data_IF_525474294624
#
_entry.id   IF_525474294624
#
_cell.length_a   1.000
_cell.length_b   1.000
_cell.length_c   1.000
_cell.angle_alpha   90.00
_cell.angle_beta   90.00
_cell.angle_gamma   90.00
#
_symmetry.space_group_name_H-M   'P 1'
#
loop_
_entity.id
_entity.type
_entity.pdbx_description
1 polymer ?
#
# COMPACT_ATOMS: atom_id res chain seq x y z
N UNK A 1 -27.49 -4.50 -11.69
CA UNK A 1 -26.12 -5.06 -11.89
C UNK A 1 -25.24 -4.15 -11.09
N UNK A 2 -25.82 -2.75 -10.53
CA UNK A 2 -24.11 -2.41 -9.95
C UNK A 2 -23.44 -2.68 -8.79
N UNK A 3 -24.10 -3.53 -7.58
CA UNK A 3 -23.77 -4.06 -7.23
C UNK A 3 -22.17 -4.79 -6.84
N UNK A 4 -22.19 -5.69 -8.04
CA UNK A 4 -20.87 -6.40 -8.25
C UNK A 4 -19.66 -5.62 -8.75
N UNK A 5 -20.13 -4.55 -9.53
CA UNK A 5 -18.81 -3.28 -9.64
C UNK A 5 -18.36 -2.39 -8.00
N UNK A 6 -18.55 -2.34 -7.84
CA UNK A 6 -18.66 -1.43 -6.32
C UNK A 6 -17.72 -2.70 -5.35
N UNK A 7 -18.62 -3.98 -5.31
CA UNK A 7 -17.44 -4.96 -4.56
C UNK A 7 -16.20 -5.32 -5.16
N UNK A 8 -16.57 -5.54 -6.14
CA UNK A 8 -15.22 -5.75 -7.15
C UNK A 8 -14.19 -4.41 -6.64
N UNK A 9 -14.53 -3.67 -7.29
CA UNK A 9 -13.35 -1.73 -6.71
C UNK A 9 -12.93 -2.21 -5.38
N UNK A 10 -13.52 -2.38 -4.60
CA UNK A 10 -13.77 -2.04 -2.70
C UNK A 10 -12.69 -3.62 -2.50
N UNK A 11 -12.60 -4.86 -3.51
CA UNK A 11 -11.70 -5.76 -3.32
C UNK A 11 -10.37 -5.30 -4.11
N UNK A 12 -10.63 -5.03 -5.22
CA UNK A 12 -9.01 -4.47 -5.58
C UNK A 12 -8.16 -3.08 -4.77
N UNK A 13 -8.98 -2.18 -3.88
CA UNK A 13 -8.54 -0.95 -3.44
C UNK A 13 -7.82 -2.14 -2.42
N UNK A 14 -8.40 -3.07 -1.49
CA UNK A 14 -7.93 -3.53 -0.46
C UNK A 14 -6.71 -4.34 -0.97
N UNK A 15 -6.66 -4.77 -2.24
CA UNK A 15 -5.10 -5.52 -2.69
C UNK A 15 -4.35 -4.78 -2.99
N UNK A 16 -4.64 -3.55 -3.33
CA UNK A 16 -3.73 -2.65 -3.50
C UNK A 16 -2.98 -2.29 -2.24
N UNK A 17 -4.24 -1.83 -1.53
CA UNK A 17 -3.00 -1.70 -0.25
C UNK A 17 -2.15 -2.32 0.61
N UNK A 18 -2.24 -3.83 0.35
CA UNK A 18 -1.68 -4.99 1.13
C UNK A 18 -0.44 -4.99 0.28
N UNK A 19 -0.50 -5.31 -0.98
CA UNK A 19 0.64 -4.82 -1.69
C UNK A 19 1.77 -3.89 -1.79
N UNK A 20 0.95 -2.58 -1.57
CA UNK A 20 2.10 -1.59 -1.20
C UNK A 20 3.04 -1.62 0.19
N UNK A 21 1.59 -2.01 1.36
CA UNK A 21 2.89 -2.26 2.25
C UNK A 21 3.58 -3.18 2.63
N UNK A 22 3.42 -4.75 1.64
CA UNK A 22 4.66 -5.39 1.45
C UNK A 22 5.77 -5.10 0.71
N UNK A 23 5.30 -3.75 -0.06
CA UNK A 23 6.48 -3.13 -0.86
C UNK A 23 7.04 -2.06 0.24
N UNK A 24 6.41 -1.38 0.91
CA UNK A 24 7.10 -0.37 1.92
C UNK A 24 7.71 -1.52 2.94
N UNK A 25 7.91 -2.38 3.27
CA UNK A 25 8.47 -3.32 4.07
C UNK A 25 9.95 -4.19 3.22
N UNK A 26 9.73 -4.60 2.59
CA UNK A 26 10.24 -4.87 1.10
C UNK A 26 11.64 -3.69 1.22
N UNK A 27 11.76 -2.57 1.14
CA UNK A 27 12.72 -1.49 0.30
C UNK A 27 13.07 -1.43 1.88
N UNK A 28 11.77 -0.80 2.85
CA UNK A 28 12.70 -0.70 4.50
C UNK A 28 13.95 -1.82 5.05
N UNK A 29 13.48 -3.38 4.37
CA UNK A 29 14.39 -4.54 4.53
C UNK A 29 15.76 -4.44 3.78
N UNK A 30 15.61 -3.79 2.47
CA UNK A 30 16.37 -3.75 1.91
C UNK A 30 17.49 -2.08 2.14
N UNK A 31 16.78 -1.43 2.95
CA UNK A 31 17.85 -0.23 3.12
C UNK A 31 18.75 -0.73 4.49
N UNK A 32 18.17 -1.49 4.45
CA UNK A 32 18.48 -2.35 6.19
C UNK A 32 20.35 -3.08 5.56
N UNK A 33 20.01 -3.87 4.65
CA UNK A 33 21.13 -4.20 3.76
C UNK A 33 21.97 -3.95 2.74
N UNK A 34 21.52 -2.67 2.81
CA UNK A 34 22.60 -1.78 1.56
C UNK A 34 23.59 -1.73 1.97
N UNK A 35 24.83 -1.81 0.44
CA UNK A 35 26.22 -1.72 0.82
C UNK A 35 26.87 -0.38 1.07
N UNK A 36 25.72 0.81 0.98
CA UNK A 36 26.68 2.16 1.36
C UNK A 36 25.17 2.93 1.69
N UNK A 37 25.62 3.90 2.35
CA UNK A 37 24.26 5.03 2.86
C UNK A 37 23.60 5.52 1.46
N UNK A 38 23.96 5.97 0.34
CA UNK A 38 23.53 6.02 -0.74
C UNK A 38 22.31 5.06 -1.44
N UNK A 39 22.32 4.53 -1.40
CA UNK A 39 21.75 2.96 -1.59
C UNK A 39 20.74 2.87 -0.97
N UNK A 40 21.05 3.00 0.79
CA UNK A 40 19.95 2.86 2.01
C UNK A 40 19.00 4.31 1.74
N UNK A 41 19.25 5.34 1.06
CA UNK A 41 18.87 6.21 1.36
C UNK A 41 17.67 5.86 0.28
N UNK A 42 18.15 6.02 -1.30
CA UNK A 42 17.21 5.51 -2.41
C UNK A 42 16.18 4.37 -2.23
N UNK A 43 16.47 3.40 -1.63
CA UNK A 43 15.41 2.35 -0.67
C UNK A 43 14.55 2.91 0.32
N UNK A 44 15.06 3.99 1.11
CA UNK A 44 13.97 4.43 2.22
C UNK A 44 12.93 5.54 1.17
N UNK A 45 13.67 6.35 -0.08
CA UNK A 45 12.79 6.69 -1.04
C UNK A 45 11.73 6.07 -1.49
N UNK A 46 11.94 4.72 -2.50
CA UNK A 46 11.28 3.61 -2.82
C UNK A 46 9.85 3.68 -1.53
N UNK A 47 10.37 3.62 -0.37
CA UNK A 47 9.12 3.07 0.98
C UNK A 47 8.34 4.18 0.85
N UNK A 48 9.00 5.31 0.66
CA UNK A 48 7.88 6.84 0.99
C UNK A 48 7.08 6.39 -0.33
N UNK A 49 6.98 6.53 -1.33
CA UNK A 49 6.75 6.69 -2.62
C UNK A 49 5.33 5.36 -2.45
N UNK A 50 5.86 4.39 -2.13
CA UNK A 50 4.87 3.32 -1.66
C UNK A 50 3.78 4.01 -0.46
N UNK A 51 4.47 4.16 0.87
CA UNK A 51 3.75 4.73 1.25
C UNK A 51 2.52 5.99 0.68
N UNK A 52 2.84 6.79 0.13
CA UNK A 52 1.71 7.67 -0.78
C UNK A 52 0.64 7.12 -1.32
N UNK A 53 1.01 6.05 -1.78
CA UNK A 53 0.51 5.16 -2.76
C UNK A 53 -0.70 4.45 -1.71
N UNK A 54 -0.21 4.00 -0.45
CA UNK A 54 -1.13 3.09 0.58
C UNK A 54 -2.14 4.30 1.20
N UNK A 55 -1.63 5.83 0.95
CA UNK A 55 -2.33 6.81 1.38
C UNK A 55 -3.55 7.03 1.01
N UNK A 56 -2.69 7.39 -0.53
CA UNK A 56 -4.16 7.60 -2.02
C UNK A 56 -5.53 6.41 -2.09
N UNK A 57 -4.88 5.35 -1.65
CA UNK A 57 -5.68 3.84 -1.92
C UNK A 57 -6.57 4.16 -0.67
N UNK A 58 -6.02 4.61 0.71
CA UNK A 58 -7.05 4.70 1.74
C UNK A 58 -7.93 5.32 2.14
N UNK A 59 -7.99 6.55 1.06
CA UNK A 59 -8.82 8.12 0.81
C UNK A 59 -9.66 7.31 -0.05
N UNK A 60 -9.31 6.42 -1.26
CA UNK A 60 -10.12 5.46 -2.34
C UNK A 60 -11.23 4.78 -1.57
N UNK A 61 -10.75 3.85 -0.80
CA UNK A 61 -11.41 3.14 0.48
C UNK A 61 -12.37 3.90 1.30
N UNK A 62 -12.13 5.10 1.34
CA UNK A 62 -12.93 5.99 2.81
C UNK A 62 -14.03 6.05 1.56
N UNK A 63 -13.94 6.93 0.99
CA UNK A 63 -14.83 7.42 -0.26
C UNK A 63 -15.81 6.14 -1.05
N UNK A 64 -15.62 5.54 -0.95
CA UNK A 64 -16.64 4.32 -2.23
C UNK A 64 -16.58 2.93 -1.13
N UNK A 65 -16.03 2.58 0.12
CA UNK A 65 -16.29 1.44 0.55
C UNK A 65 -16.15 1.81 2.16
N UNK A 66 -16.96 2.44 2.44
CA UNK A 66 -17.17 2.91 4.01
C UNK A 66 -17.60 1.48 4.79
N UNK A 67 -18.34 0.83 4.55
CA UNK A 67 -18.65 -0.56 5.16
C UNK A 67 -17.30 -1.92 5.31
N UNK A 68 -16.58 -1.78 4.64
CA UNK A 68 -15.43 -2.93 4.75
C UNK A 68 -14.50 -2.35 5.59
N UNK A 69 -14.51 -3.86 6.49
CA UNK A 69 -13.75 -4.18 7.63
C UNK A 69 -12.28 -3.44 7.77
N UNK A 70 -11.63 -3.35 8.56
CA UNK A 70 -9.95 -2.79 8.59
C UNK A 70 -9.34 -4.05 7.96
N UNK A 71 -8.45 -3.31 7.37
CA UNK A 71 -7.57 -4.14 6.51
C UNK A 71 -6.40 -4.41 7.65
N UNK A 72 -6.42 -5.41 8.38
CA UNK A 72 -5.69 -6.06 9.16
C UNK A 72 -4.51 -7.04 8.48
N UNK A 73 -3.46 -6.35 7.82
CA UNK A 73 -2.45 -6.84 7.59
C UNK A 73 -0.97 -6.87 8.82
N UNK A 74 -1.35 -8.64 8.74
CA UNK A 74 0.26 -9.36 9.39
C UNK A 74 1.43 -8.52 9.32
#
# INVERSE_FOLDING_TARGET
MMHTRRARFCRLVHHGICHQRSTVRGFLALARLAPNADVATLMRSFAAEAQVSIDALLEQRRLHCPHTLPIVVP
#
